data_IF_422788148760
#
_entry.id   IF_422788148760
#
_cell.length_a   1.000
_cell.length_b   1.000
_cell.length_c   1.000
_cell.angle_alpha   90.00
_cell.angle_beta   90.00
_cell.angle_gamma   90.00
#
_symmetry.space_group_name_H-M   'P 1'
#
loop_
_entity.id
_entity.type
_entity.pdbx_description
1 polymer ?
#
# COMPACT_ATOMS: atom_id res chain seq x y z
N UNK A 1 -10.38 23.55 -22.26
CA UNK A 1 -10.10 21.73 -22.03
C UNK A 1 -10.90 21.74 -20.76
N UNK A 2 -11.62 20.48 -20.53
CA UNK A 2 -12.28 20.07 -19.79
C UNK A 2 -11.55 19.71 -18.98
N UNK A 3 -11.33 19.78 -17.23
CA UNK A 3 -10.60 19.74 -16.85
C UNK A 3 -11.23 18.36 -15.94
N UNK A 4 -10.29 16.96 -16.10
CA UNK A 4 -10.97 15.40 -16.00
C UNK A 4 -10.47 15.25 -14.01
N UNK A 5 -11.10 16.46 -13.51
CA UNK A 5 -11.68 16.28 -11.63
C UNK A 5 -12.94 16.49 -11.67
N UNK A 6 -13.87 15.99 -12.60
CA UNK A 6 -15.04 16.02 -12.41
C UNK A 6 -15.75 15.18 -11.87
N UNK A 7 -15.04 13.71 -11.52
CA UNK A 7 -15.88 12.11 -11.06
C UNK A 7 -15.95 11.74 -10.24
N UNK A 8 -16.02 12.69 -8.77
CA UNK A 8 -16.02 12.06 -7.45
C UNK A 8 -17.38 12.01 -7.35
N UNK A 9 -18.05 13.21 -7.82
CA UNK A 9 -19.93 13.11 -7.40
C UNK A 9 -21.08 12.63 -8.20
N UNK A 10 -20.63 11.67 -9.31
CA UNK A 10 -21.31 11.15 -10.17
C UNK A 10 -21.17 9.26 -9.96
N UNK A 11 -20.15 9.45 -8.93
CA UNK A 11 -20.30 7.56 -8.81
C UNK A 11 -21.40 6.51 -7.69
N UNK A 12 -22.78 6.75 -8.02
CA UNK A 12 -24.00 6.69 -7.85
C UNK A 12 -24.10 5.09 -8.19
N UNK A 13 -23.47 4.20 -7.70
CA UNK A 13 -23.42 2.99 -9.03
C UNK A 13 -22.49 2.18 -8.99
N UNK A 14 -21.32 2.33 -9.11
CA UNK A 14 -20.11 1.74 -9.65
C UNK A 14 -19.51 2.62 -10.85
N UNK A 15 -18.53 2.11 -11.37
CA UNK A 15 -17.27 2.66 -12.77
C UNK A 15 -19.05 2.92 -13.64
N UNK A 16 -19.18 3.85 -13.97
CA UNK A 16 -20.14 4.30 -14.72
C UNK A 16 -20.18 4.90 -16.14
N UNK A 17 -20.97 4.64 -16.43
CA UNK A 17 -21.14 5.27 -18.92
C UNK A 17 -20.07 6.47 -18.63
N UNK A 18 -19.94 7.14 -17.69
CA UNK A 18 -18.68 8.18 -18.06
C UNK A 18 -17.58 7.69 -18.16
N UNK A 19 -17.01 7.17 -17.42
CA UNK A 19 -15.82 6.37 -17.47
C UNK A 19 -15.28 5.66 -18.14
N UNK A 20 -16.52 4.79 -18.64
CA UNK A 20 -16.74 4.03 -20.23
C UNK A 20 -16.44 4.69 -21.27
N UNK A 21 -17.12 6.00 -21.55
CA UNK A 21 -17.45 6.66 -22.63
C UNK A 21 -15.92 7.56 -22.80
N UNK A 22 -15.20 8.03 -21.65
CA UNK A 22 -13.93 8.65 -21.27
C UNK A 22 -12.73 7.93 -22.24
N UNK A 23 -13.01 6.27 -21.62
CA UNK A 23 -12.26 5.19 -22.00
C UNK A 23 -11.96 4.77 -23.29
N UNK A 24 -13.42 4.84 -24.10
CA UNK A 24 -13.45 4.80 -25.61
C UNK A 24 -13.35 5.59 -26.54
N UNK A 25 -13.53 6.90 -26.01
CA UNK A 25 -12.92 7.98 -26.92
C UNK A 25 -11.84 8.05 -26.87
N UNK A 26 -10.97 7.77 -25.83
CA UNK A 26 -9.36 7.88 -25.74
C UNK A 26 -9.00 6.70 -26.96
N UNK A 27 -9.55 5.84 -26.49
CA UNK A 27 -8.95 4.86 -27.49
C UNK A 27 -9.33 4.55 -28.99
N UNK A 28 -10.03 5.67 -29.29
CA UNK A 28 -10.42 5.65 -30.93
C UNK A 28 -9.22 6.29 -31.82
N UNK A 29 -8.69 7.69 -30.80
CA UNK A 29 -7.68 8.45 -31.06
C UNK A 29 -6.44 7.93 -31.00
N UNK A 30 -6.47 7.17 -29.84
CA UNK A 30 -4.90 6.74 -29.56
C UNK A 30 -5.29 5.22 -29.03
N UNK A 31 -5.02 4.41 -29.45
CA UNK A 31 -5.66 2.65 -28.76
C UNK A 31 -4.43 2.37 -28.56
N UNK A 32 -3.70 2.62 -27.92
CA UNK A 32 -1.79 2.25 -27.65
C UNK A 32 -2.03 2.94 -26.15
N UNK A 33 -2.48 3.84 -26.01
CA UNK A 33 -3.01 4.96 -24.81
C UNK A 33 -3.26 4.38 -23.44
N UNK A 34 -2.37 4.14 -22.26
CA UNK A 34 -2.50 3.26 -21.48
C UNK A 34 -3.45 4.47 -20.41
N UNK A 35 -3.99 3.93 -19.81
CA UNK A 35 -5.02 5.07 -18.63
C UNK A 35 -4.68 4.37 -17.12
N UNK A 36 -5.02 5.38 -16.47
CA UNK A 36 -4.73 4.86 -15.01
C UNK A 36 -6.27 5.64 -14.56
N UNK A 37 -6.73 5.36 -12.94
CA UNK A 37 -7.43 5.69 -12.52
C UNK A 37 -7.16 5.95 -10.88
N UNK A 38 -7.38 6.84 -10.38
CA UNK A 38 -7.68 7.39 -8.43
C UNK A 38 -8.38 6.44 -8.35
N UNK A 39 -8.69 5.62 -7.51
CA UNK A 39 -9.64 5.48 -6.33
C UNK A 39 -9.35 6.28 -5.09
N UNK A 40 -10.25 7.43 -5.32
CA UNK A 40 -9.78 8.67 -4.24
C UNK A 40 -10.02 8.32 -2.93
N UNK A 41 -9.35 8.48 -1.87
CA UNK A 41 -9.69 7.94 -0.35
C UNK A 41 -10.95 9.22 0.34
N UNK A 42 -10.58 10.52 -0.52
CA UNK A 42 -11.74 11.54 -0.52
C UNK A 42 -13.37 11.07 -0.62
N UNK A 43 -13.42 9.47 -1.09
CA UNK A 43 -14.72 9.43 -1.52
C UNK A 43 -15.05 8.41 -0.32
N UNK A 44 -16.45 8.64 -0.35
CA UNK A 44 -16.42 7.82 1.17
C UNK A 44 -16.99 5.91 0.19
N UNK A 45 -16.34 5.38 0.07
CA UNK A 45 -16.57 4.29 -0.69
C UNK A 45 -17.79 3.57 -0.06
N UNK A 46 -18.16 3.12 1.19
CA UNK A 46 -18.97 2.46 2.02
C UNK A 46 -20.57 3.31 2.01
N UNK A 47 -20.58 4.30 2.30
CA UNK A 47 -21.52 5.76 1.81
C UNK A 47 -22.34 5.51 0.65
N UNK A 48 -21.46 5.34 -0.59
CA UNK A 48 -22.07 6.01 -1.60
C UNK A 48 -22.43 4.63 -2.40
N UNK A 49 -21.67 3.33 -2.32
CA UNK A 49 -21.66 1.78 -3.05
C UNK A 49 -22.25 0.55 -1.87
N UNK A 50 -22.46 0.12 -2.47
CA UNK A 50 -22.83 -1.58 -1.91
C UNK A 50 -21.48 -2.26 -2.28
N UNK A 51 -21.58 -3.27 -1.02
CA UNK A 51 -20.54 -4.05 -1.16
C UNK A 51 -19.92 -4.98 -2.23
N UNK A 52 -21.18 -4.91 -3.23
CA UNK A 52 -21.31 -5.74 -4.78
C UNK A 52 -19.99 -5.09 -5.33
N UNK A 53 -21.09 -4.17 -5.60
CA UNK A 53 -20.26 -2.80 -6.33
C UNK A 53 -18.88 -2.49 -6.00
N UNK A 54 -18.57 -2.56 -5.05
CA UNK A 54 -17.46 -2.09 -4.09
C UNK A 54 -16.32 -3.34 -4.44
N UNK A 55 -16.55 -4.73 -4.58
CA UNK A 55 -15.73 -5.70 -4.45
C UNK A 55 -15.82 -6.08 -5.80
N UNK A 56 -16.51 -5.55 -6.62
CA UNK A 56 -15.83 -5.81 -8.09
C UNK A 56 -15.55 -4.68 -8.41
N UNK A 57 -15.56 -3.21 -8.42
CA UNK A 57 -15.12 -2.22 -9.26
C UNK A 57 -13.54 -1.89 -10.24
N UNK A 58 -12.91 -2.56 -9.18
CA UNK A 58 -11.33 -2.59 -9.56
C UNK A 58 -11.20 -3.62 -11.05
N UNK A 59 -12.02 -4.62 -11.25
CA UNK A 59 -12.52 -5.49 -12.10
C UNK A 59 -12.79 -5.00 -13.17
N UNK A 60 -14.10 -4.38 -12.87
CA UNK A 60 -14.57 -3.30 -13.85
C UNK A 60 -14.05 -2.25 -14.93
N UNK A 61 -13.29 -1.52 -13.86
CA UNK A 61 -12.52 -0.51 -14.66
C UNK A 61 -11.28 -1.04 -15.23
N UNK A 62 -10.76 -2.26 -14.77
CA UNK A 62 -9.46 -2.85 -15.67
C UNK A 62 -10.36 -3.28 -17.14
N UNK A 63 -11.65 -4.24 -17.09
CA UNK A 63 -12.34 -4.34 -18.25
C UNK A 63 -12.67 -3.10 -19.27
N UNK A 64 -12.60 -2.10 -18.86
CA UNK A 64 -12.62 -0.30 -19.22
C UNK A 64 -11.74 -0.50 -19.75
N UNK A 65 -10.63 -0.38 -19.25
CA UNK A 65 -8.94 -0.73 -19.62
C UNK A 65 -8.40 0.71 -19.15
N UNK A 66 -8.88 0.64 -17.65
CA UNK A 66 -7.59 1.77 -16.61
C UNK A 66 -6.81 0.03 -16.44
N UNK A 67 -5.98 0.00 -17.16
CA UNK A 67 -5.14 -0.89 -16.11
C UNK A 67 -4.42 -0.71 -15.14
N UNK A 68 -4.16 1.02 -14.61
CA UNK A 68 -2.80 1.52 -13.73
C UNK A 68 -4.09 1.76 -13.03
N UNK A 69 -4.39 1.21 -11.47
CA UNK A 69 -4.87 2.00 -10.77
C UNK A 69 -4.57 1.82 -9.24
N UNK A 70 -4.82 3.16 -8.34
CA UNK A 70 -4.01 3.30 -7.04
C UNK A 70 -5.36 4.03 -6.48
N UNK A 71 -4.67 3.75 -5.24
CA UNK A 71 -5.38 4.43 -4.18
C UNK A 71 -4.59 5.80 -3.54
N UNK A 72 -4.96 6.87 -3.92
CA UNK A 72 -3.83 8.08 -3.46
C UNK A 72 -3.64 8.51 -2.07
N UNK A 73 -2.85 8.39 -1.31
CA UNK A 73 -2.46 8.24 -0.03
C UNK A 73 -2.95 7.41 1.19
N UNK A 74 -2.76 6.09 -0.15
CA UNK A 74 -3.42 4.73 1.10
C UNK A 74 -2.49 4.47 2.19
N UNK A 75 -0.92 4.38 2.06
CA UNK A 75 -0.26 4.31 2.45
C UNK A 75 -0.24 5.29 3.88
N UNK A 76 -0.44 6.57 3.55
CA UNK A 76 -0.34 7.26 4.59
C UNK A 76 -1.56 7.05 6.06
N UNK A 77 -2.59 6.80 5.35
CA UNK A 77 -3.75 6.20 6.02
C UNK A 77 -3.39 5.08 7.14
N UNK A 78 -3.11 4.18 6.23
CA UNK A 78 -2.52 2.99 6.65
C UNK A 78 -1.70 3.54 7.96
N UNK A 79 -0.71 4.07 7.74
CA UNK A 79 0.47 3.75 8.55
C UNK A 79 0.35 5.23 9.71
N UNK A 80 -0.67 6.12 9.67
CA UNK A 80 -1.45 7.16 10.94
C UNK A 80 -2.46 6.38 11.55
N UNK A 81 -3.07 5.88 10.85
CA UNK A 81 -4.41 4.79 11.73
C UNK A 81 -3.64 3.80 12.42
N UNK A 82 -2.74 3.01 12.00
CA UNK A 82 -1.81 2.34 12.77
C UNK A 82 -0.87 2.61 13.85
N UNK A 83 -0.29 3.89 13.59
CA UNK A 83 -0.03 4.39 15.04
C UNK A 83 -0.67 5.14 15.85
N UNK A 84 -1.73 5.62 15.04
CA UNK A 84 -2.31 6.04 16.20
C UNK A 84 -3.18 4.97 16.98
N UNK A 85 -3.73 3.93 16.55
CA UNK A 85 -3.59 2.83 17.50
C UNK A 85 -3.09 1.95 18.81
N UNK A 86 -2.46 1.94 18.05
CA UNK A 86 -0.83 1.67 18.68
C UNK A 86 -0.67 3.09 19.77
N UNK A 87 -0.12 4.17 19.54
CA UNK A 87 -0.12 4.74 20.52
C UNK A 87 -1.10 5.16 21.69
N UNK A 88 -2.40 4.99 21.22
CA UNK A 88 -3.42 5.05 22.31
C UNK A 88 -3.44 3.67 23.01
N UNK A 89 -3.52 2.90 22.26
CA UNK A 89 -3.37 1.29 23.07
C UNK A 89 -2.01 1.43 23.88
N UNK A 90 -0.97 1.87 23.60
CA UNK A 90 -0.14 1.73 24.36
C UNK A 90 0.03 2.55 25.93
N UNK A 91 -0.77 4.19 25.42
CA UNK A 91 -1.32 4.79 26.75
C UNK A 91 -1.99 3.79 27.73
N UNK A 92 -2.74 2.97 27.51
CA UNK A 92 -3.77 2.26 28.04
C UNK A 92 -3.26 1.33 28.85
N UNK A 93 -2.52 0.54 27.75
CA UNK A 93 -2.04 -1.00 28.32
C UNK A 93 -0.72 -1.50 28.20
N UNK A 94 0.66 -0.23 27.83
CA UNK A 94 1.60 -0.15 27.89
C UNK A 94 2.06 -1.56 26.86
N UNK A 95 3.32 -2.22 27.14
CA UNK A 95 3.59 -3.24 26.81
C UNK A 95 3.10 -4.18 25.70
N UNK A 96 2.03 -4.48 26.46
CA UNK A 96 0.95 -5.15 25.99
C UNK A 96 0.33 -4.98 24.90
N UNK A 97 0.24 -3.53 24.24
CA UNK A 97 -0.44 -3.37 23.00
C UNK A 97 0.62 -3.28 22.07
N UNK A 98 1.87 -2.72 22.26
CA UNK A 98 3.19 -3.69 21.41
C UNK A 98 2.76 -4.56 21.14
N UNK A 99 2.71 -5.80 21.97
CA UNK A 99 3.16 -7.18 22.14
C UNK A 99 1.96 -7.82 21.55
N UNK A 100 0.56 -7.08 21.12
CA UNK A 100 -0.33 -7.65 20.39
C UNK A 100 0.10 -7.18 18.52
N UNK A 101 0.93 -5.97 18.24
CA UNK A 101 1.36 -5.90 16.91
C UNK A 101 1.90 -6.71 16.45
N UNK A 102 3.19 -6.77 17.46
CA UNK A 102 4.33 -8.03 17.50
C UNK A 102 3.95 -9.56 16.61
N UNK A 103 2.69 -9.61 17.53
CA UNK A 103 2.29 -10.84 17.62
C UNK A 103 1.40 -11.48 16.22
N UNK A 104 0.96 -9.80 15.38
CA UNK A 104 0.23 -9.82 14.21
C UNK A 104 0.92 -10.27 13.00
N UNK A 105 2.25 -9.48 13.38
CA UNK A 105 3.17 -9.61 12.29
C UNK A 105 3.80 -10.48 12.20
N UNK A 106 4.15 -11.47 13.46
CA UNK A 106 4.70 -13.01 13.22
C UNK A 106 3.56 -13.99 12.75
N UNK A 107 2.02 -13.92 12.98
CA UNK A 107 1.17 -14.66 12.67
C UNK A 107 1.15 -14.35 10.70
N UNK A 108 1.28 -13.03 10.55
CA UNK A 108 1.58 -12.74 8.77
C UNK A 108 3.01 -12.98 8.18
N UNK A 109 3.80 -13.58 9.27
CA UNK A 109 5.09 -14.17 8.04
C UNK A 109 4.54 -15.59 7.35
N UNK A 110 3.34 -16.36 7.94
CA UNK A 110 3.10 -17.43 7.07
C UNK A 110 2.27 -16.92 5.60
N UNK A 111 2.06 -15.59 5.49
CA UNK A 111 1.25 -15.29 4.34
C UNK A 111 2.18 -14.69 3.69
N UNK A 112 3.15 -14.27 3.84
CA UNK A 112 4.19 -13.69 3.36
C UNK A 112 5.21 -12.05 3.95
N UNK A 113 4.86 -12.19 4.87
CA UNK A 113 5.01 -10.63 5.67
C UNK A 113 6.54 -10.64 5.53
N UNK A 114 7.06 -10.01 5.69
CA UNK A 114 8.85 -9.92 5.99
C UNK A 114 9.35 -9.19 7.11
N UNK A 115 8.57 -7.77 6.84
CA UNK A 115 9.48 -6.74 7.97
C UNK A 115 9.61 -7.14 9.43
N UNK A 116 9.21 -8.03 10.18
CA UNK A 116 9.66 -8.72 11.14
C UNK A 116 11.15 -8.33 10.83
N UNK A 117 11.96 -8.66 10.30
CA UNK A 117 13.06 -8.84 9.83
C UNK A 117 13.55 -7.25 9.37
N UNK A 118 13.19 -6.49 9.98
CA UNK A 118 13.44 -4.94 9.96
C UNK A 118 14.84 -4.24 9.25
N UNK A 119 16.02 -4.52 9.57
CA UNK A 119 17.24 -4.65 9.50
C UNK A 119 17.40 -5.13 7.80
N UNK A 120 16.81 -6.10 7.30
CA UNK A 120 16.82 -6.54 5.95
C UNK A 120 16.01 -6.33 5.30
N UNK A 121 14.63 -5.52 5.35
CA UNK A 121 13.34 -4.44 5.03
C UNK A 121 14.45 -3.56 4.46
N UNK A 122 14.81 -2.69 5.17
CA UNK A 122 15.60 -1.51 5.32
C UNK A 122 16.81 -1.47 4.40
N UNK A 123 17.70 -2.59 3.78
CA UNK A 123 18.37 -2.80 3.22
C UNK A 123 20.02 -2.87 3.55
N UNK A 124 20.09 -2.71 5.00
CA UNK A 124 20.91 -3.21 5.66
C UNK A 124 22.07 -4.19 5.23
N UNK A 125 22.13 -5.14 4.58
CA UNK A 125 22.39 -5.96 3.88
C UNK A 125 23.37 -5.60 2.95
N UNK A 126 22.53 -4.34 1.84
CA UNK A 126 23.46 -4.10 0.89
C UNK A 126 24.43 -2.88 1.12
N UNK A 127 23.79 -2.35 2.32
CA UNK A 127 25.15 -1.06 2.82
C UNK A 127 26.40 -2.02 3.56
N UNK A 128 26.34 -3.04 4.33
CA UNK A 128 27.37 -3.90 4.52
C UNK A 128 28.08 -4.58 3.64
N UNK A 129 27.95 -4.58 2.47
CA UNK A 129 27.73 -5.17 1.05
C UNK A 129 28.97 -4.11 0.06
N UNK A 130 28.40 -2.57 0.72
CA UNK A 130 29.50 -1.62 -0.19
C UNK A 130 30.32 -1.34 0.36
N UNK A 131 29.95 -1.47 2.10
CA UNK A 131 31.28 -1.10 2.98
C UNK A 131 32.24 -2.48 2.93
N UNK A 132 32.25 -3.21 2.69
CA UNK A 132 32.83 -4.40 2.66
C UNK A 132 33.94 -4.16 1.54
N UNK A 133 33.14 -4.00 0.31
CA UNK A 133 33.72 -3.93 -0.78
C UNK A 133 35.03 -2.93 -0.83
N UNK A 134 34.72 -1.67 -0.20
CA UNK A 134 35.32 -0.41 -0.41
C UNK A 134 36.23 -0.72 0.96
N UNK A 135 36.31 -1.35 2.08
CA UNK A 135 37.15 -1.64 3.05
C UNK A 135 36.83 -2.92 3.47
N UNK A 136 37.26 -4.19 3.25
CA UNK A 136 37.55 -5.64 3.71
C UNK A 136 37.05 -5.64 5.37
N UNK A 137 38.19 -5.08 5.95
CA UNK A 137 38.25 -4.99 7.19
C UNK A 137 37.01 -3.97 8.44
N UNK A 138 35.83 -3.25 7.67
CA UNK A 138 35.27 -2.74 8.01
C UNK A 138 34.78 -3.22 9.10
N UNK A 139 34.72 -2.62 10.21
CA UNK A 139 33.67 -3.14 11.65
C UNK A 139 32.53 -2.29 11.51
N UNK A 140 32.19 -1.43 10.91
CA UNK A 140 30.75 -0.87 10.36
C UNK A 140 29.50 -1.91 9.87
N UNK A 141 29.97 -2.85 9.58
CA UNK A 141 28.94 -4.13 9.07
C UNK A 141 27.60 -4.41 10.05
N UNK A 142 26.56 -4.18 9.64
CA UNK A 142 25.28 -3.66 10.70
C UNK A 142 24.99 -5.27 10.75
N UNK A 143 25.12 -6.53 9.92
CA UNK A 143 24.09 -7.46 9.87
C UNK A 143 24.71 -8.56 10.31
N UNK A 144 26.82 -8.79 10.02
CA UNK A 144 27.55 -9.08 10.51
C UNK A 144 27.60 -9.56 11.94
N UNK A 145 27.10 -10.28 12.69
CA UNK A 145 26.71 -10.39 14.32
C UNK A 145 25.62 -10.24 14.13
N UNK A 146 24.76 -9.87 13.96
CA UNK A 146 23.40 -8.94 13.92
C UNK A 146 22.78 -9.73 14.97
N UNK A 147 22.26 -9.07 15.82
CA UNK A 147 21.37 -9.34 17.11
C UNK A 147 19.99 -10.05 17.10
N UNK A 148 19.57 -9.79 15.71
CA UNK A 148 18.08 -10.56 14.95
C UNK A 148 17.93 -11.77 15.12
N UNK A 149 19.48 -12.61 14.66
CA UNK A 149 19.45 -13.95 15.02
C UNK A 149 19.21 -14.70 15.58
N UNK A 150 18.82 -14.13 16.89
CA UNK A 150 18.79 -14.75 18.16
C UNK A 150 17.37 -14.47 18.60
N UNK A 151 16.82 -12.95 18.52
CA UNK A 151 15.41 -12.90 19.12
C UNK A 151 14.46 -13.12 18.98
N UNK A 152 14.11 -13.76 17.45
CA UNK A 152 12.84 -14.27 17.00
C UNK A 152 12.33 -15.32 16.81
N UNK A 153 13.10 -15.91 17.54
CA UNK A 153 13.16 -17.62 18.24
C UNK A 153 12.46 -18.26 19.32
#
# INVERSE_FOLDING_TARGET
MPTLLGGVERLRGGPDEAERAVAEAIRREHPNKMLAYNCSPSFNWKKNLDDDTIAKFQRELGAMGYTFQFITLAGFHALNHSMFDLAKGYNERQMSAYVELQEREFADEARGYTATKHQREVGTGYFDAVSTAINPDSSTVALAGSTESGQFH
#
